data_IF_849357553770
#
_entry.id   IF_849357553770
#
_cell.length_a   1.000
_cell.length_b   1.000
_cell.length_c   1.000
_cell.angle_alpha   90.00
_cell.angle_beta   90.00
_cell.angle_gamma   90.00
#
_symmetry.space_group_name_H-M   'P 1'
#
loop_
_entity.id
_entity.type
_entity.pdbx_description
1 polymer ?
#
# COMPACT_ATOMS: atom_id res chain seq x y z
N UNK A 1 92.93 52.13 49.74
CA UNK A 1 91.84 51.67 48.88
C UNK A 1 92.43 50.75 47.80
N UNK A 2 92.15 49.25 48.65
CA UNK A 2 92.58 47.68 48.10
C UNK A 2 91.62 46.93 48.12
N UNK A 3 90.27 47.69 48.11
CA UNK A 3 88.69 46.78 48.24
C UNK A 3 87.97 46.57 47.14
N UNK A 4 88.47 47.25 45.69
CA UNK A 4 87.77 46.91 44.21
C UNK A 4 88.46 46.75 43.14
N UNK A 5 89.06 45.81 43.35
CA UNK A 5 89.27 44.86 42.35
C UNK A 5 89.02 43.75 42.24
N UNK A 6 88.08 43.61 41.64
CA UNK A 6 87.78 41.48 41.95
C UNK A 6 89.05 40.82 41.36
N UNK A 7 89.41 40.34 42.65
CA UNK A 7 90.90 39.17 42.09
C UNK A 7 90.84 38.18 41.08
N UNK A 8 91.81 38.11 40.36
CA UNK A 8 91.79 37.79 38.86
C UNK A 8 91.20 35.98 39.03
N UNK A 9 91.35 35.79 40.15
CA UNK A 9 90.32 34.12 40.54
C UNK A 9 89.13 33.79 40.90
N UNK A 10 88.62 35.34 40.97
CA UNK A 10 87.07 35.67 41.04
C UNK A 10 86.24 35.92 40.24
N UNK A 11 86.84 36.77 39.51
CA UNK A 11 86.17 36.54 37.95
C UNK A 11 86.65 35.49 36.98
N UNK A 12 88.16 34.21 37.16
CA UNK A 12 87.74 33.28 36.60
C UNK A 12 86.95 32.05 37.01
N UNK A 13 86.51 31.94 38.15
CA UNK A 13 86.16 31.06 38.63
C UNK A 13 84.08 31.50 37.98
N UNK A 14 84.11 32.73 38.23
CA UNK A 14 82.83 33.52 37.70
C UNK A 14 82.55 33.12 36.50
N UNK A 15 83.30 33.28 35.42
CA UNK A 15 83.72 33.01 33.82
C UNK A 15 83.00 31.19 33.76
N UNK A 16 84.03 30.66 34.48
CA UNK A 16 83.87 29.13 34.27
C UNK A 16 82.43 28.59 34.99
N UNK A 17 81.53 29.35 36.34
CA UNK A 17 80.33 28.99 36.41
C UNK A 17 79.61 29.35 35.92
N UNK A 18 79.71 30.43 35.21
CA UNK A 18 78.59 31.22 34.49
C UNK A 18 79.10 30.53 32.44
N UNK A 19 80.02 29.72 32.06
CA UNK A 19 80.16 29.25 31.45
C UNK A 19 79.57 27.84 31.21
N UNK A 20 79.46 27.42 32.24
CA UNK A 20 78.94 26.03 32.69
C UNK A 20 77.54 25.74 32.90
N UNK A 21 76.98 27.05 33.41
CA UNK A 21 75.33 27.34 33.26
C UNK A 21 75.10 26.88 32.11
N UNK A 22 75.73 28.22 31.06
CA UNK A 22 75.40 28.40 29.50
C UNK A 22 75.41 26.70 28.99
N UNK A 23 76.17 26.26 29.26
CA UNK A 23 76.67 24.90 28.48
C UNK A 23 75.34 23.83 29.13
N UNK A 24 74.78 24.40 30.17
CA UNK A 24 73.79 23.35 30.35
C UNK A 24 72.46 23.88 30.10
N UNK A 25 72.23 25.00 30.01
CA UNK A 25 70.69 25.95 29.88
C UNK A 25 70.93 25.28 27.93
N UNK A 26 72.14 25.70 27.44
CA UNK A 26 72.28 25.26 25.70
C UNK A 26 71.52 23.91 25.24
N UNK A 27 72.30 23.03 26.32
CA UNK A 27 71.86 21.63 26.29
C UNK A 27 70.25 21.44 26.84
N UNK A 28 70.21 21.67 27.80
CA UNK A 28 68.60 21.00 28.57
C UNK A 28 67.41 22.54 28.14
N UNK A 29 67.73 23.54 28.31
CA UNK A 29 65.96 24.37 27.92
C UNK A 29 66.02 25.16 26.59
N UNK A 30 67.11 24.52 26.01
CA UNK A 30 66.86 24.90 24.09
C UNK A 30 65.80 23.59 23.50
N UNK A 31 65.72 22.98 23.74
CA UNK A 31 64.80 21.51 23.46
C UNK A 31 63.52 21.74 23.87
N UNK A 32 63.43 21.89 25.04
CA UNK A 32 61.95 22.02 25.34
C UNK A 32 61.09 23.58 25.02
N UNK A 33 61.62 24.83 24.99
CA UNK A 33 61.50 25.17 24.29
C UNK A 33 60.88 25.80 23.05
N UNK A 34 61.43 25.28 22.13
CA UNK A 34 61.22 24.88 20.62
C UNK A 34 60.35 23.80 20.69
N UNK A 35 60.43 22.58 21.58
CA UNK A 35 59.30 21.79 21.41
C UNK A 35 58.05 22.39 21.59
N UNK A 36 57.60 23.22 22.55
CA UNK A 36 56.59 23.73 23.12
C UNK A 36 56.20 24.36 22.06
N UNK A 37 57.09 25.74 20.91
CA UNK A 37 56.65 26.47 20.29
C UNK A 37 56.39 25.58 19.08
N UNK A 38 56.67 24.22 18.34
CA UNK A 38 56.47 23.54 17.24
C UNK A 38 55.17 23.23 17.96
N UNK A 39 54.81 22.82 18.72
CA UNK A 39 53.59 21.79 19.15
C UNK A 39 52.37 22.64 19.28
N UNK A 40 52.33 24.10 19.52
CA UNK A 40 51.36 25.30 19.19
C UNK A 40 51.05 25.75 18.02
N UNK A 41 52.24 25.79 17.16
CA UNK A 41 52.17 25.91 15.54
C UNK A 41 51.35 24.67 15.01
N UNK A 42 52.29 23.67 15.04
CA UNK A 42 51.19 22.34 14.88
C UNK A 42 49.53 22.13 15.23
N UNK A 43 49.55 22.50 16.78
CA UNK A 43 47.72 22.01 17.12
C UNK A 43 46.99 23.27 16.43
N UNK A 44 47.44 24.35 16.07
CA UNK A 44 46.62 26.05 15.38
C UNK A 44 46.58 25.06 14.43
N UNK A 45 47.71 24.76 13.70
CA UNK A 45 47.51 24.29 11.52
C UNK A 45 46.26 23.56 11.58
N UNK A 46 46.42 22.71 12.72
CA UNK A 46 45.84 21.33 12.38
C UNK A 46 44.25 21.49 13.23
N UNK A 47 43.97 22.75 14.06
CA UNK A 47 42.96 22.66 14.25
C UNK A 47 42.08 24.16 13.04
N UNK A 48 42.86 25.04 12.71
CA UNK A 48 42.61 26.07 11.53
C UNK A 48 42.04 24.44 10.41
N UNK A 49 42.84 23.62 9.70
CA UNK A 49 43.01 22.63 8.61
C UNK A 49 41.72 21.91 8.85
N UNK A 50 41.64 21.49 9.91
CA UNK A 50 40.17 20.33 11.03
C UNK A 50 38.95 21.62 10.82
N UNK A 51 38.52 22.89 10.91
CA UNK A 51 37.65 23.12 11.08
C UNK A 51 37.35 23.67 9.65
N UNK A 52 38.36 23.91 8.99
CA UNK A 52 38.20 23.76 6.80
C UNK A 52 37.85 23.13 6.72
N UNK A 53 38.05 21.92 7.41
CA UNK A 53 37.28 20.51 6.40
C UNK A 53 35.85 20.26 7.48
N UNK A 54 35.57 20.69 8.07
CA UNK A 54 34.35 20.49 8.66
C UNK A 54 33.12 21.58 7.94
N UNK A 55 33.58 22.71 7.80
CA UNK A 55 32.88 23.57 6.95
C UNK A 55 32.62 22.99 5.70
N UNK A 56 33.60 23.00 4.99
CA UNK A 56 33.39 22.02 3.79
C UNK A 56 32.19 20.68 3.43
N UNK A 57 32.77 19.81 4.93
CA UNK A 57 31.87 18.43 5.17
C UNK A 57 30.35 19.02 5.37
N UNK A 58 29.99 20.45 6.16
CA UNK A 58 28.38 20.76 6.52
C UNK A 58 28.25 21.60 5.00
N UNK A 59 28.90 21.86 4.37
CA UNK A 59 28.11 22.89 2.95
C UNK A 59 27.98 21.64 1.84
N UNK A 60 28.92 20.51 2.01
CA UNK A 60 28.39 19.38 0.93
C UNK A 60 27.06 18.68 1.28
N UNK A 61 27.00 18.32 3.50
CA UNK A 61 26.10 17.84 3.53
C UNK A 61 24.62 18.80 3.65
N UNK A 62 24.53 19.75 3.49
CA UNK A 62 23.65 20.60 3.19
C UNK A 62 23.28 20.77 1.82
N UNK A 63 23.92 20.70 0.96
CA UNK A 63 23.85 20.70 -0.35
C UNK A 63 23.08 19.27 -0.62
N UNK A 64 23.32 17.97 0.06
CA UNK A 64 23.05 16.56 0.15
C UNK A 64 21.45 16.87 1.01
N UNK A 65 21.61 17.03 1.46
CA UNK A 65 19.80 17.28 2.32
C UNK A 65 18.91 17.46 1.66
N UNK A 66 19.06 18.88 1.17
CA UNK A 66 18.29 19.70 -0.06
C UNK A 66 17.93 18.52 -0.82
N UNK A 67 18.73 17.93 -1.94
CA UNK A 67 18.46 17.21 -2.74
C UNK A 67 17.61 15.71 -2.01
N UNK A 68 17.95 15.53 -0.60
CA UNK A 68 17.26 14.12 -0.23
C UNK A 68 15.43 14.74 0.41
N UNK A 69 15.92 16.14 0.26
CA UNK A 69 14.08 16.65 1.05
C UNK A 69 13.40 16.47 -0.73
N UNK A 70 14.41 17.22 -1.75
CA UNK A 70 13.43 17.12 -2.71
C UNK A 70 13.14 15.55 -3.44
N UNK A 71 13.98 14.50 -3.25
CA UNK A 71 13.58 13.38 -3.92
C UNK A 71 12.86 12.76 -2.89
N UNK A 72 12.47 12.99 -1.92
CA UNK A 72 11.38 12.50 -0.83
C UNK A 72 10.05 13.12 -0.90
N UNK A 73 9.69 14.28 -1.17
CA UNK A 73 8.52 14.62 -1.82
C UNK A 73 8.89 14.72 -2.93
N UNK A 74 9.08 14.36 -4.16
CA UNK A 74 9.04 13.95 -5.08
C UNK A 74 8.23 12.35 -5.44
N UNK A 75 8.78 11.69 -4.54
CA UNK A 75 8.68 10.04 -3.86
C UNK A 75 7.11 10.19 -3.20
N UNK A 76 7.04 10.88 -2.52
CA UNK A 76 5.60 11.07 -1.86
C UNK A 76 4.93 11.84 -2.94
N UNK A 77 4.80 12.79 -3.82
CA UNK A 77 4.00 13.01 -4.90
C UNK A 77 3.64 11.56 -5.82
N UNK A 78 4.53 10.65 -6.35
CA UNK A 78 4.55 9.65 -6.79
C UNK A 78 3.94 8.97 -6.18
N UNK A 79 3.94 8.64 -4.90
CA UNK A 79 3.13 7.25 -4.11
C UNK A 79 1.22 7.80 -3.95
N UNK A 80 1.69 8.74 -4.09
CA UNK A 80 -0.01 9.68 -4.02
C UNK A 80 -0.70 9.56 -5.05
N UNK A 81 0.02 9.78 -6.47
CA UNK A 81 -0.72 9.96 -7.36
C UNK A 81 -1.14 8.13 -7.98
N UNK A 82 0.13 7.54 -7.55
CA UNK A 82 0.38 6.17 -7.87
C UNK A 82 -1.27 5.25 -7.38
N UNK A 83 -1.80 6.04 -5.31
CA UNK A 83 -3.02 5.32 -4.82
C UNK A 83 -4.09 5.79 -5.69
N UNK A 84 -4.01 7.12 -5.69
CA UNK A 84 -4.93 7.70 -6.29
C UNK A 84 -5.57 7.32 -7.94
N UNK A 85 -4.56 6.64 -8.93
CA UNK A 85 -4.82 6.19 -10.11
C UNK A 85 -5.15 4.70 -9.59
N UNK A 86 -4.57 3.95 -8.33
CA UNK A 86 -5.02 2.28 -7.97
C UNK A 86 -6.54 2.49 -7.76
N UNK A 87 -6.88 3.59 -6.57
CA UNK A 87 -8.16 3.81 -6.35
C UNK A 87 -9.44 3.59 -7.11
N UNK A 88 -8.58 4.77 -7.65
CA UNK A 88 -9.88 5.29 -9.30
C UNK A 88 -10.21 3.56 -9.81
N UNK A 89 -8.63 2.72 -10.19
CA UNK A 89 -9.05 1.49 -10.88
C UNK A 89 -9.76 0.68 -10.15
N UNK A 90 -9.67 0.57 -8.85
CA UNK A 90 -10.48 -0.25 -7.92
C UNK A 90 -12.04 -0.03 -7.77
N UNK A 91 -12.04 1.55 -7.72
CA UNK A 91 -13.63 1.66 -8.03
C UNK A 91 -14.57 1.64 -9.42
N UNK A 92 -13.64 1.75 -10.46
CA UNK A 92 -13.92 0.63 -11.70
C UNK A 92 -14.10 -0.26 -12.23
N UNK A 93 -13.27 -0.96 -11.55
CA UNK A 93 -13.65 -2.70 -11.57
C UNK A 93 -14.35 -2.92 -10.91
N UNK A 94 -14.80 -2.29 -9.48
CA UNK A 94 -16.12 -2.66 -8.67
C UNK A 94 -17.60 -2.52 -9.50
N UNK A 95 -17.20 -1.17 -9.88
CA UNK A 95 -18.59 -0.79 -10.60
C UNK A 95 -19.24 -1.67 -12.21
N UNK A 96 -17.59 -2.19 -12.73
CA UNK A 96 -17.77 -2.76 -13.69
C UNK A 96 -18.25 -4.04 -13.25
N UNK A 97 -17.74 -4.83 -12.13
CA UNK A 97 -18.66 -5.93 -11.36
C UNK A 97 -19.59 -6.04 -11.22
N UNK A 98 -20.05 -5.09 -10.63
CA UNK A 98 -21.38 -4.45 -9.42
C UNK A 98 -22.44 -4.61 -11.20
N UNK A 99 -22.69 -3.91 -12.33
CA UNK A 99 -23.16 -3.64 -13.12
C UNK A 99 -23.21 -5.93 -14.28
N UNK A 100 -22.06 -6.29 -13.92
CA UNK A 100 -22.42 -7.40 -14.44
C UNK A 100 -23.28 -8.36 -13.42
N UNK A 101 -23.31 -8.76 -12.52
CA UNK A 101 -24.27 -8.70 -11.41
C UNK A 101 -25.44 -8.08 -11.50
N UNK A 102 -25.21 -7.59 -11.68
CA UNK A 102 -26.86 -6.90 -11.72
C UNK A 102 -28.08 -7.47 -12.72
N UNK A 103 -26.89 -7.62 -13.99
CA UNK A 103 -27.45 -8.06 -15.25
C UNK A 103 -27.76 -9.71 -15.16
N UNK A 104 -27.06 -10.11 -14.59
CA UNK A 104 -27.01 -11.37 -13.64
C UNK A 104 -28.26 -11.96 -13.27
N UNK A 105 -28.20 -11.04 -12.26
CA UNK A 105 -29.67 -11.03 -11.03
C UNK A 105 -30.93 -11.30 -12.36
N UNK A 106 -30.65 -9.65 -13.09
CA UNK A 106 -32.23 -9.22 -13.79
C UNK A 106 -32.27 -10.60 -14.46
N UNK A 107 -31.33 -11.24 -15.17
CA UNK A 107 -31.64 -12.35 -16.45
C UNK A 107 -32.26 -13.25 -16.14
N UNK A 108 -31.70 -14.27 -14.56
CA UNK A 108 -31.76 -15.02 -13.71
C UNK A 108 -33.75 -14.60 -13.57
N UNK A 109 -33.47 -13.21 -12.70
CA UNK A 109 -35.14 -12.80 -12.66
C UNK A 109 -36.28 -13.30 -13.98
N UNK A 110 -35.94 -13.03 -14.96
CA UNK A 110 -36.40 -12.93 -16.12
C UNK A 110 -36.84 -14.39 -16.31
N UNK A 111 -35.91 -15.10 -16.13
CA UNK A 111 -36.04 -16.40 -17.15
C UNK A 111 -36.97 -17.16 -15.76
N UNK A 112 -36.97 -16.91 -14.25
CA UNK A 112 -37.40 -17.13 -12.94
C UNK A 112 -39.04 -17.10 -13.73
N UNK A 113 -39.26 -15.87 -14.34
CA UNK A 113 -40.72 -14.96 -14.78
C UNK A 113 -41.23 -16.18 -15.48
N UNK A 114 -40.59 -15.95 -17.04
CA UNK A 114 -41.15 -17.35 -17.82
C UNK A 114 -41.37 -18.48 -17.24
N UNK A 115 -40.55 -19.00 -16.61
CA UNK A 115 -40.94 -20.73 -15.95
C UNK A 115 -41.91 -20.61 -15.07
N UNK A 116 -42.37 -19.22 -14.60
CA UNK A 116 -43.33 -19.75 -13.62
C UNK A 116 -44.49 -19.26 -14.57
N UNK A 117 -44.27 -18.50 -15.53
CA UNK A 117 -45.64 -18.12 -16.31
C UNK A 117 -45.89 -19.08 -16.78
N UNK A 118 -45.00 -20.18 -17.66
CA UNK A 118 -45.15 -20.96 -17.97
C UNK A 118 -45.85 -22.04 -17.30
N UNK A 119 -45.61 -22.33 -16.07
CA UNK A 119 -46.53 -23.09 -15.06
C UNK A 119 -47.65 -22.71 -15.01
N UNK A 120 -48.08 -21.26 -14.06
CA UNK A 120 -49.24 -20.85 -14.31
C UNK A 120 -50.29 -21.26 -15.77
N UNK A 121 -49.88 -21.04 -17.07
CA UNK A 121 -50.51 -21.76 -18.21
C UNK A 121 -50.78 -22.92 -18.22
N UNK A 122 -49.52 -23.57 -17.75
CA UNK A 122 -50.48 -25.78 -17.77
C UNK A 122 -51.05 -25.40 -16.68
N UNK A 123 -51.04 -24.80 -15.46
CA UNK A 123 -52.00 -25.13 -14.26
C UNK A 123 -53.31 -24.83 -14.73
N UNK A 124 -53.47 -23.58 -15.58
CA UNK A 124 -54.71 -22.68 -16.27
C UNK A 124 -55.67 -23.59 -17.18
N UNK A 125 -54.54 -24.45 -18.07
CA UNK A 125 -55.15 -25.93 -18.92
C UNK A 125 -55.50 -26.88 -18.38
N UNK A 126 -55.04 -27.42 -17.14
CA UNK A 126 -55.50 -28.73 -17.15
C UNK A 126 -56.90 -27.75 -15.94
N UNK A 127 -56.95 -27.19 -15.42
CA UNK A 127 -58.09 -26.31 -14.74
C UNK A 127 -59.31 -26.62 -15.94
N UNK A 128 -59.05 -25.80 -16.87
CA UNK A 128 -60.15 -25.78 -17.97
C UNK A 128 -60.45 -27.42 -18.21
N UNK A 129 -59.26 -28.17 -18.65
CA UNK A 129 -59.49 -29.74 -18.48
C UNK A 129 -60.57 -30.32 -17.92
N UNK A 130 -60.16 -30.20 -16.65
CA UNK A 130 -61.38 -30.61 -15.73
C UNK A 130 -62.79 -30.07 -15.34
N UNK A 131 -63.23 -29.03 -15.55
CA UNK A 131 -63.95 -27.78 -15.34
C UNK A 131 -64.76 -28.22 -16.53
N UNK A 132 -64.14 -28.83 -18.18
CA UNK A 132 -64.75 -29.39 -19.22
C UNK A 132 -65.33 -30.29 -19.07
N UNK A 133 -64.55 -31.10 -18.78
CA UNK A 133 -65.07 -32.90 -18.11
C UNK A 133 -65.82 -32.84 -16.89
N UNK A 134 -65.84 -31.70 -15.80
CA UNK A 134 -67.31 -31.90 -15.09
C UNK A 134 -68.61 -31.71 -15.56
N UNK A 135 -68.26 -30.46 -16.77
CA UNK A 135 -69.54 -29.72 -17.72
C UNK A 135 -70.22 -30.80 -18.91
N UNK A 136 -69.18 -31.99 -19.15
CA UNK A 136 -69.54 -32.75 -19.76
C UNK A 136 -70.68 -34.11 -19.18
N UNK A 137 -69.87 -34.52 -18.11
CA UNK A 137 -70.36 -35.17 -16.99
C UNK A 137 -71.88 -34.80 -16.54
N UNK A 138 -71.82 -33.20 -16.51
CA UNK A 138 -73.22 -33.19 -15.55
C UNK A 138 -74.32 -32.80 -16.98
N UNK A 139 -74.07 -32.65 -18.17
CA UNK A 139 -74.77 -32.48 -19.23
C UNK A 139 -75.05 -33.51 -19.93
N UNK A 140 -73.79 -34.96 -19.67
CA UNK A 140 -74.70 -36.30 -19.84
C UNK A 140 -75.39 -36.91 -18.38
N UNK A 141 -75.48 -36.62 -17.12
CA UNK A 141 -76.60 -36.28 -16.04
C UNK A 141 -77.66 -36.16 -16.52
N UNK A 142 -77.70 -35.00 -17.13
CA UNK A 142 -78.66 -34.10 -17.64
C UNK A 142 -79.44 -35.05 -18.94
N UNK A 143 -79.07 -35.15 -19.57
CA UNK A 143 -79.54 -35.59 -20.96
C UNK A 143 -79.60 -37.43 -20.87
N UNK A 144 -79.29 -38.22 -19.33
CA UNK A 144 -79.88 -39.46 -19.29
C UNK A 144 -80.75 -39.31 -17.80
N UNK A 145 -81.65 -38.56 -17.56
CA UNK A 145 -81.96 -38.20 -16.83
C UNK A 145 -83.49 -38.72 -17.12
N UNK A 146 -83.67 -38.90 -18.56
CA UNK A 146 -85.17 -39.71 -18.59
C UNK A 146 -84.49 -41.28 -19.60
N UNK A 147 -85.17 -42.01 -18.80
CA UNK A 147 -85.10 -43.45 -18.62
C UNK A 147 -85.19 -43.64 -20.07
N UNK A 148 -85.73 -43.15 -21.13
CA UNK A 148 -85.99 -43.43 -22.68
C UNK A 148 -85.02 -43.16 -23.43
N UNK A 149 -84.60 -41.93 -23.04
CA UNK A 149 -83.22 -41.86 -24.31
C UNK A 149 -81.94 -42.60 -23.64
N UNK A 150 -82.26 -43.32 -22.44
CA UNK A 150 -80.62 -44.17 -21.84
C UNK A 150 -80.74 -45.16 -22.56
N UNK A 151 -81.59 -46.75 -22.55
CA UNK A 151 -82.20 -47.10 -23.17
C UNK A 151 -81.96 -47.26 -24.73
N UNK A 152 -82.41 -46.06 -25.34
CA UNK A 152 -82.16 -45.83 -26.83
C UNK A 152 -80.68 -45.64 -27.19
N UNK A 153 -79.97 -44.96 -26.36
CA UNK A 153 -78.37 -45.40 -26.70
C UNK A 153 -78.13 -46.63 -25.81
N UNK A 154 -78.32 -47.08 -25.32
CA UNK A 154 -77.62 -48.70 -24.91
C UNK A 154 -77.91 -49.11 -26.29
N UNK A 155 -78.69 -49.50 -26.92
CA UNK A 155 -79.00 -50.17 -28.02
C UNK A 155 -78.56 -49.80 -29.24
N UNK A 156 -78.02 -48.62 -29.18
CA UNK A 156 -77.26 -47.81 -30.62
C UNK A 156 -75.49 -48.31 -30.41
N UNK A 157 -75.46 -48.68 -29.17
CA UNK A 157 -73.91 -49.08 -28.93
C UNK A 157 -73.68 -50.10 -28.67
N UNK A 158 -74.95 -51.46 -29.05
CA UNK A 158 -75.19 -52.39 -29.22
C UNK A 158 -75.06 -52.92 -30.07
N UNK A 159 -75.79 -52.21 -31.06
CA UNK A 159 -75.79 -51.93 -32.56
C UNK A 159 -74.40 -51.89 -33.23
N UNK A 160 -74.19 -51.11 -32.70
CA UNK A 160 -72.26 -50.56 -33.43
C UNK A 160 -71.43 -51.42 -32.81
N UNK A 161 -71.71 -52.55 -32.23
CA UNK A 161 -70.49 -53.41 -31.76
C UNK A 161 -70.78 -54.58 -32.37
N UNK A 162 -72.08 -54.99 -33.06
CA UNK A 162 -72.80 -56.22 -33.32
C UNK A 162 -72.13 -55.68 -35.30
N UNK A 163 -71.87 -55.00 -35.64
CA UNK A 163 -71.18 -54.18 -36.90
C UNK A 163 -69.92 -55.05 -37.56
N UNK A 164 -69.16 -55.22 -36.17
CA UNK A 164 -67.51 -55.62 -36.59
C UNK A 164 -67.19 -56.87 -36.20
#
# INVERSE_FOLDING_TARGET
MELISPGIGLIFWMTLSFGLVLIILRRFAWKPILSTIRERELYIASSIRESKRIQRELAELDSTKEKLLLQAKDKAEEVIHHAKKEGEEIIRKAQQQAREEATKIIDAAKNSINAERKAAEREIRQQIVNLTVDMAKQLLEEEFSDENRKNQYVERLLEGIQLN
#
